data_IF_979020654815
#
_entry.id   IF_979020654815
#
_cell.length_a   1.000
_cell.length_b   1.000
_cell.length_c   1.000
_cell.angle_alpha   90.00
_cell.angle_beta   90.00
_cell.angle_gamma   90.00
#
_symmetry.space_group_name_H-M   'P 1'
#
loop_
_entity.id
_entity.type
_entity.pdbx_description
1 polymer ?
#
# COMPACT_ATOMS: atom_id res chain seq x y z
N UNK A 1 -12.43 19.21 -25.99
CA UNK A 1 -12.88 17.78 -25.16
C UNK A 1 -13.69 17.16 -26.00
N UNK A 2 -13.52 15.98 -26.62
CA UNK A 2 -14.57 15.04 -27.22
C UNK A 2 -15.12 13.92 -26.55
N UNK A 3 -16.78 13.28 -27.08
CA UNK A 3 -17.65 12.76 -26.34
C UNK A 3 -17.16 11.51 -25.98
N UNK A 4 -16.10 10.94 -26.80
CA UNK A 4 -15.26 9.57 -26.63
C UNK A 4 -14.52 10.10 -25.36
N UNK A 5 -13.78 10.44 -24.80
CA UNK A 5 -13.04 11.26 -23.91
C UNK A 5 -13.53 11.58 -22.90
N UNK A 6 -14.77 12.10 -22.83
CA UNK A 6 -15.84 12.14 -21.78
C UNK A 6 -16.20 10.75 -21.31
N UNK A 7 -16.58 9.84 -22.15
CA UNK A 7 -17.22 8.71 -21.67
C UNK A 7 -16.01 7.42 -21.36
N UNK A 8 -15.16 8.04 -21.57
CA UNK A 8 -13.37 6.94 -21.20
C UNK A 8 -13.39 7.03 -19.35
N UNK A 9 -13.45 8.96 -19.49
CA UNK A 9 -13.35 8.97 -18.11
C UNK A 9 -14.09 8.40 -17.31
N UNK A 10 -15.78 8.74 -17.54
CA UNK A 10 -16.80 8.39 -16.64
C UNK A 10 -16.80 6.40 -16.22
N UNK A 11 -16.39 6.09 -17.54
CA UNK A 11 -16.20 4.45 -17.21
C UNK A 11 -14.97 3.97 -16.55
N UNK A 12 -14.00 4.82 -16.54
CA UNK A 12 -12.68 4.22 -15.49
C UNK A 12 -12.76 4.80 -14.38
N UNK A 13 -13.51 6.10 -14.03
CA UNK A 13 -13.96 6.42 -13.09
C UNK A 13 -15.49 5.65 -11.90
N UNK A 14 -16.06 5.24 -12.68
CA UNK A 14 -17.04 4.05 -12.27
C UNK A 14 -16.34 2.70 -11.95
N UNK A 15 -15.20 2.16 -12.34
CA UNK A 15 -14.39 0.72 -11.88
C UNK A 15 -14.03 0.98 -10.36
N UNK A 16 -12.99 2.12 -10.41
CA UNK A 16 -12.25 2.18 -9.13
C UNK A 16 -13.75 2.51 -7.79
N UNK A 17 -14.83 2.91 -7.96
CA UNK A 17 -16.01 3.42 -6.99
C UNK A 17 -16.80 1.78 -6.69
N UNK A 18 -16.27 0.98 -7.78
CA UNK A 18 -16.98 -0.61 -7.30
C UNK A 18 -16.06 -1.10 -6.46
N UNK A 19 -14.43 -0.64 -6.40
CA UNK A 19 -13.76 -1.38 -5.90
C UNK A 19 -14.19 -0.81 -4.18
N UNK A 20 -13.86 0.54 -4.47
CA UNK A 20 -14.67 1.09 -2.51
C UNK A 20 -15.34 0.80 -2.34
N UNK A 21 -16.72 1.00 -3.36
CA UNK A 21 -17.92 0.39 -2.39
C UNK A 21 -17.82 -1.19 -1.96
N UNK A 22 -17.00 -2.31 -2.51
CA UNK A 22 -16.87 -3.33 -2.04
C UNK A 22 -16.14 -3.76 -1.24
N UNK A 23 -15.04 -3.09 -0.87
CA UNK A 23 -13.96 -2.99 0.68
C UNK A 23 -14.72 -1.90 1.33
N UNK A 24 -15.61 -1.22 1.39
CA UNK A 24 -16.70 -0.78 2.72
C UNK A 24 -17.76 -1.37 3.00
N UNK A 25 -18.21 -2.61 2.01
CA UNK A 25 -19.12 -3.82 1.73
C UNK A 25 -18.30 -5.08 2.98
N UNK A 26 -16.98 -5.39 2.46
CA UNK A 26 -16.33 -6.59 3.38
C UNK A 26 -15.93 -5.97 5.02
N UNK A 27 -15.56 -4.80 4.96
CA UNK A 27 -15.56 -3.88 6.36
C UNK A 27 -13.76 -4.02 6.50
N UNK A 28 -12.97 -3.60 7.61
CA UNK A 28 -11.86 -3.91 8.15
C UNK A 28 -11.75 -5.06 8.57
N UNK A 29 -12.53 -6.10 9.27
CA UNK A 29 -12.45 -7.25 9.94
C UNK A 29 -11.75 -8.42 9.17
N UNK A 30 -12.31 -8.50 8.10
CA UNK A 30 -11.20 -9.67 6.80
C UNK A 30 -10.24 -9.68 6.98
N UNK A 31 -9.52 -8.12 6.67
CA UNK A 31 -8.33 -7.90 6.71
C UNK A 31 -7.34 -8.16 8.04
N UNK A 32 -8.05 -7.12 9.55
CA UNK A 32 -7.75 -7.48 10.52
C UNK A 32 -7.76 -8.71 11.15
N UNK A 33 -8.81 -10.02 10.67
CA UNK A 33 -8.60 -11.01 11.35
C UNK A 33 -7.39 -12.06 10.60
N UNK A 34 -6.46 -11.93 9.91
CA UNK A 34 -5.51 -12.39 9.33
C UNK A 34 -4.34 -13.27 10.39
N UNK A 35 -4.35 -14.42 10.38
CA UNK A 35 -3.45 -15.11 11.09
C UNK A 35 -1.58 -14.13 11.36
N UNK A 36 -1.49 -13.77 10.05
CA UNK A 36 0.11 -13.30 9.57
C UNK A 36 0.17 -11.99 10.86
N UNK A 37 -0.93 -11.16 11.01
CA UNK A 37 -0.99 -9.68 11.51
C UNK A 37 -0.38 -10.26 12.89
N UNK A 38 -0.47 -10.93 13.65
CA UNK A 38 -0.11 -11.80 14.71
C UNK A 38 1.22 -12.15 14.47
N UNK A 39 1.30 -12.82 13.77
CA UNK A 39 3.00 -13.60 13.69
C UNK A 39 4.60 -12.47 13.00
N UNK A 40 3.42 -11.84 12.23
CA UNK A 40 4.55 -10.69 11.94
C UNK A 40 4.46 -9.16 12.57
N UNK A 41 3.54 -9.22 14.20
CA UNK A 41 3.82 -8.25 14.81
C UNK A 41 5.07 -8.33 15.45
N UNK A 42 6.09 -7.13 15.61
CA UNK A 42 6.78 -7.07 16.38
C UNK A 42 6.46 -7.51 18.08
N UNK A 43 5.38 -7.23 18.20
CA UNK A 43 5.15 -6.75 19.77
C UNK A 43 3.18 -7.36 19.59
N UNK A 44 2.76 -8.96 19.84
CA UNK A 44 1.16 -8.69 19.62
C UNK A 44 0.52 -8.13 20.74
N UNK A 45 1.88 -7.72 22.41
CA UNK A 45 0.82 -8.28 23.35
C UNK A 45 0.66 -6.49 23.91
N UNK A 46 -0.81 -5.72 24.21
CA UNK A 46 -0.69 -4.55 24.53
C UNK A 46 0.28 -4.40 25.72
N UNK A 47 0.67 -3.76 26.08
CA UNK A 47 1.58 -2.96 27.25
C UNK A 47 1.04 -3.11 28.63
N UNK A 48 -0.46 -2.40 28.11
CA UNK A 48 -1.38 -2.74 29.72
C UNK A 48 -2.40 -3.91 29.68
N UNK A 49 -2.04 -4.82 29.07
CA UNK A 49 -2.67 -5.80 28.93
C UNK A 49 -2.18 -6.78 29.93
N UNK A 50 -3.19 -7.23 31.01
CA UNK A 50 -2.66 -8.65 32.06
C UNK A 50 -2.60 -9.72 31.27
N UNK A 51 -1.92 -10.50 31.80
CA UNK A 51 -2.39 -11.89 31.48
C UNK A 51 -3.57 -12.38 30.49
N UNK A 52 -4.26 -12.24 31.86
CA UNK A 52 -5.86 -12.98 31.64
C UNK A 52 -6.61 -12.24 30.35
N UNK A 53 -6.09 -10.82 30.29
CA UNK A 53 -6.93 -10.24 29.44
C UNK A 53 -6.11 -10.42 27.80
N UNK A 54 -4.79 -10.65 27.72
CA UNK A 54 -3.52 -10.36 26.88
C UNK A 54 -4.10 -11.93 26.00
N UNK A 55 -4.49 -12.84 26.96
CA UNK A 55 -5.17 -14.46 26.59
C UNK A 55 -6.68 -14.63 25.80
N UNK A 56 -7.55 -13.60 26.59
CA UNK A 56 -8.60 -13.56 25.92
C UNK A 56 -8.98 -12.96 25.17
N UNK A 57 -8.03 -11.99 24.44
CA UNK A 57 -8.27 -11.05 23.20
C UNK A 57 -7.22 -12.02 21.86
N UNK A 58 -6.34 -12.52 22.31
CA UNK A 58 -5.90 -13.47 21.62
C UNK A 58 -6.76 -14.88 21.43
N UNK A 59 -7.48 -15.55 22.52
CA UNK A 59 -8.48 -16.69 21.87
C UNK A 59 -9.47 -15.89 21.24
N UNK A 60 -10.04 -14.45 21.47
CA UNK A 60 -10.95 -14.39 20.36
C UNK A 60 -10.59 -14.14 18.88
N UNK A 61 -9.26 -13.77 18.92
CA UNK A 61 -8.19 -13.52 17.32
C UNK A 61 -8.36 -14.76 16.96
N UNK A 62 -7.85 -15.69 17.48
CA UNK A 62 -7.86 -17.20 16.54
C UNK A 62 -9.46 -17.51 16.40
N UNK A 63 -10.12 -17.45 17.03
CA UNK A 63 -11.74 -17.64 16.38
C UNK A 63 -12.21 -16.94 15.43
N UNK A 64 -12.16 -15.44 15.63
CA UNK A 64 -12.09 -14.85 14.33
C UNK A 64 -11.11 -15.00 13.23
N UNK A 65 -10.17 -15.71 13.59
CA UNK A 65 -9.19 -15.61 11.99
C UNK A 65 -9.79 -16.60 11.35
N UNK A 66 -10.19 -17.91 12.12
CA UNK A 66 -10.84 -19.22 11.72
C UNK A 66 -12.25 -19.17 11.08
N UNK A 67 -12.78 -17.98 11.33
CA UNK A 67 -14.28 -17.43 10.90
C UNK A 67 -13.97 -16.75 9.53
N UNK A 68 -12.65 -16.06 9.25
CA UNK A 68 -12.38 -15.47 8.14
C UNK A 68 -11.31 -15.99 7.44
N UNK A 69 -11.17 -17.15 7.92
CA UNK A 69 -10.21 -18.07 7.17
C UNK A 69 -11.00 -18.57 5.85
N UNK A 70 -12.10 -18.81 5.33
CA UNK A 70 -13.05 -18.89 4.58
C UNK A 70 -13.89 -17.77 3.78
N UNK A 71 -13.05 -16.37 3.73
CA UNK A 71 -13.73 -15.44 3.64
C UNK A 71 -13.37 -15.83 1.79
N UNK A 72 -14.26 -14.78 1.17
CA UNK A 72 -14.03 -14.39 -0.20
C UNK A 72 -13.95 -13.26 -0.69
N UNK A 73 -12.80 -13.18 -1.11
CA UNK A 73 -12.27 -11.79 -1.72
C UNK A 73 -12.93 -11.34 -3.34
N UNK A 74 -13.57 -11.68 -3.73
CA UNK A 74 -14.39 -11.31 -4.89
C UNK A 74 -15.09 -10.52 -5.34
N UNK A 75 -14.00 -9.61 -6.17
CA UNK A 75 -15.17 -8.73 -7.46
C UNK A 75 -15.76 -9.59 -8.69
N UNK A 76 -16.87 -9.28 -8.24
CA UNK A 76 -17.35 -9.97 -10.45
C UNK A 76 -16.60 -9.67 -11.20
N UNK A 77 -16.10 -10.01 -12.30
CA UNK A 77 -15.45 -9.78 -13.29
C UNK A 77 -16.19 -8.46 -14.20
N UNK A 78 -15.98 -7.11 -13.71
CA UNK A 78 -16.00 -6.04 -14.16
C UNK A 78 -14.05 -5.62 -14.57
N UNK A 79 -14.40 -5.83 -15.99
CA UNK A 79 -13.09 -5.27 -16.99
C UNK A 79 -12.98 -3.34 -16.42
N UNK A 80 -12.34 -3.50 -15.40
CA UNK A 80 -11.33 -2.11 -14.72
C UNK A 80 -10.61 -1.90 -15.86
N UNK A 81 -10.57 -1.40 -16.93
CA UNK A 81 -9.49 -0.99 -18.42
C UNK A 81 -8.01 -1.06 -17.71
N UNK A 82 -7.08 -2.00 -17.94
CA UNK A 82 -6.04 -2.54 -17.78
C UNK A 82 -5.39 -2.07 -15.90
N UNK A 83 -6.49 -2.73 -15.59
CA UNK A 83 -6.26 -2.84 -13.66
C UNK A 83 -5.54 -3.56 -13.80
N UNK A 84 -3.96 -3.33 -12.87
CA UNK A 84 -3.44 -3.67 -12.30
C UNK A 84 -3.41 -4.63 -10.68
N UNK A 85 -4.86 -5.35 -10.79
CA UNK A 85 -5.26 -6.14 -10.16
C UNK A 85 -4.10 -7.42 -9.84
N UNK A 86 -3.54 -7.83 -8.96
CA UNK A 86 -3.19 -9.44 -8.59
C UNK A 86 -3.97 -9.82 -7.52
N UNK A 87 -4.10 -11.10 -7.60
CA UNK A 87 -4.12 -11.88 -6.26
C UNK A 87 -3.28 -12.08 -5.30
N UNK A 88 -3.58 -12.66 -4.19
CA UNK A 88 -2.46 -12.59 -2.37
C UNK A 88 -1.33 -13.55 -3.71
N UNK A 89 -1.79 -14.71 -4.19
CA UNK A 89 -0.78 -15.79 -4.39
C UNK A 89 0.21 -15.22 -5.36
N UNK A 90 0.01 -14.32 -6.41
CA UNK A 90 0.81 -13.39 -7.30
C UNK A 90 1.89 -12.34 -6.45
N UNK A 91 0.81 -12.02 -5.39
CA UNK A 91 1.84 -11.17 -4.60
C UNK A 91 2.78 -11.84 -3.47
N UNK A 92 2.44 -12.77 -3.42
CA UNK A 92 3.67 -13.72 -2.42
C UNK A 92 4.52 -13.85 -3.34
N UNK A 93 4.21 -14.34 -4.96
CA UNK A 93 5.22 -14.69 -5.77
C UNK A 93 6.39 -13.30 -6.45
N UNK A 94 5.93 -12.22 -5.44
CA UNK A 94 6.87 -11.31 -5.64
C UNK A 94 7.56 -10.31 -4.18
N UNK A 95 7.06 -10.85 -2.90
CA UNK A 95 7.53 -10.84 -1.91
C UNK A 95 7.28 -11.89 -0.69
N UNK A 96 8.00 -12.32 0.28
CA UNK A 96 8.13 -13.16 1.27
C UNK A 96 8.01 -12.70 2.80
N UNK A 97 7.46 -11.48 2.85
CA UNK A 97 7.34 -10.63 3.57
C UNK A 97 7.75 -10.67 4.77
N UNK A 98 9.28 -11.41 5.13
CA UNK A 98 10.50 -11.37 6.23
C UNK A 98 11.09 -10.18 6.21
N UNK A 99 12.03 -10.00 7.36
CA UNK A 99 12.12 -9.38 8.08
C UNK A 99 13.44 -8.31 7.19
N UNK A 100 13.98 -9.50 6.36
CA UNK A 100 15.15 -9.03 5.75
C UNK A 100 15.09 -8.46 4.34
N UNK A 101 13.53 -8.22 4.04
CA UNK A 101 13.18 -7.13 3.15
C UNK A 101 12.57 -6.18 3.25
N UNK A 102 12.43 -5.99 4.77
CA UNK A 102 11.64 -5.30 5.20
C UNK A 102 12.51 -3.99 5.03
N UNK A 103 12.07 -2.65 4.45
CA UNK A 103 12.84 -1.04 4.60
C UNK A 103 12.31 -0.66 5.65
N UNK A 104 11.28 -0.01 5.75
CA UNK A 104 11.21 0.85 6.81
C UNK A 104 9.28 0.22 7.38
N UNK A 105 8.71 0.48 8.26
CA UNK A 105 7.43 0.43 8.69
C UNK A 105 7.10 2.43 8.53
N UNK A 106 5.73 2.44 8.13
CA UNK A 106 4.82 4.01 8.16
C UNK A 106 4.11 4.05 9.13
N UNK A 107 3.26 5.11 8.86
CA UNK A 107 2.18 4.90 9.86
C UNK A 107 0.85 3.88 9.26
N UNK A 108 0.62 3.58 8.02
CA UNK A 108 -0.65 2.83 7.70
C UNK A 108 0.03 1.21 7.83
N UNK A 109 1.56 0.62 7.68
CA UNK A 109 1.89 -0.45 7.43
C UNK A 109 3.51 -0.28 7.23
N UNK A 110 4.13 -1.12 6.29
CA UNK A 110 5.38 -1.23 5.66
C UNK A 110 5.52 -1.32 4.79
N UNK A 111 6.77 -1.09 4.24
CA UNK A 111 7.16 -1.44 3.29
C UNK A 111 8.89 -2.69 2.72
N UNK A 112 8.71 -3.02 1.72
CA UNK A 112 9.19 -4.09 1.36
C UNK A 112 9.86 -3.73 -0.31
N UNK A 113 11.12 -4.49 0.03
CA UNK A 113 11.81 -5.16 -1.24
C UNK A 113 11.60 -6.11 -2.12
N UNK A 114 10.20 -6.36 -3.00
CA UNK A 114 10.15 -6.90 -3.61
C UNK A 114 10.83 -7.50 -5.03
N UNK A 115 10.70 -8.67 -5.99
CA UNK A 115 11.05 -8.77 -7.34
C UNK A 115 9.80 -9.23 -8.02
N UNK A 116 9.61 -8.37 -8.97
CA UNK A 116 8.89 -8.76 -10.48
C UNK A 116 9.70 -9.77 -11.36
N UNK A 117 8.71 -11.09 -11.17
CA UNK A 117 9.48 -12.10 -12.28
C UNK A 117 7.96 -11.80 -13.33
N UNK A 118 9.06 -11.86 -14.51
CA UNK A 118 7.91 -12.01 -15.82
C UNK A 118 9.15 -12.75 -16.92
N UNK A 119 8.64 -14.29 -16.50
CA UNK A 119 9.12 -15.15 -17.42
C UNK A 119 10.68 -15.40 -16.48
N UNK A 120 11.49 -15.11 -17.49
CA UNK A 120 12.98 -15.57 -17.18
C UNK A 120 13.57 -13.92 -16.34
N UNK A 121 13.05 -12.99 -16.59
CA UNK A 121 13.89 -11.71 -16.28
C UNK A 121 13.34 -11.35 -15.00
N UNK A 122 14.04 -11.16 -13.71
CA UNK A 122 13.73 -10.70 -12.38
C UNK A 122 14.05 -9.18 -12.92
N UNK A 123 13.04 -8.13 -12.13
CA UNK A 123 13.40 -7.07 -12.15
C UNK A 123 13.12 -6.40 -10.70
N UNK A 124 13.85 -5.56 -9.95
CA UNK A 124 13.68 -5.18 -8.15
C UNK A 124 12.01 -4.27 -8.30
N UNK A 125 11.51 -4.15 -7.50
CA UNK A 125 10.41 -3.87 -7.02
C UNK A 125 10.21 -3.10 -5.07
N UNK A 126 9.00 -2.26 -5.30
CA UNK A 126 9.04 -1.73 -3.29
C UNK A 126 7.48 -2.45 -3.55
N UNK A 127 7.26 -2.75 -2.41
CA UNK A 127 6.17 -3.06 -2.21
C UNK A 127 5.55 -2.63 -1.03
N UNK A 128 4.83 -1.89 -0.68
CA UNK A 128 3.52 -1.50 0.69
C UNK A 128 2.29 -2.37 0.58
N UNK A 129 2.38 -2.10 2.40
CA UNK A 129 0.97 -2.77 3.08
C UNK A 129 0.41 -1.92 3.54
N UNK A 130 -0.66 -2.06 3.85
CA UNK A 130 -1.55 -1.38 4.54
C UNK A 130 -2.02 -2.08 5.73
N UNK A 131 -1.61 -2.46 7.03
CA UNK A 131 -1.19 -3.57 7.88
C UNK A 131 -2.13 -3.31 8.78
N UNK A 132 -2.64 -4.70 9.80
CA UNK A 132 -3.39 -4.64 10.76
C UNK A 132 -2.94 -5.18 11.99
N UNK A 133 -1.49 -5.05 12.13
CA UNK A 133 -0.71 -5.88 13.19
C UNK A 133 -1.14 -6.25 14.13
N UNK A 134 -1.06 -6.63 14.95
CA UNK A 134 -1.67 -6.93 16.77
C UNK A 134 -0.48 -6.26 17.30
N UNK A 135 -0.80 -5.62 18.76
CA UNK A 135 -1.78 -5.24 18.90
C UNK A 135 -2.66 -4.34 18.63
N UNK A 136 -4.06 -4.31 18.12
CA UNK A 136 -4.71 -3.30 17.50
C UNK A 136 -4.42 -1.47 18.33
N UNK A 137 -3.64 -1.13 17.88
CA UNK A 137 -3.20 -0.06 18.47
C UNK A 137 -3.85 0.83 18.68
N UNK A 138 -4.49 1.80 19.76
CA UNK A 138 -5.05 2.75 19.78
C UNK A 138 -5.36 3.99 18.92
N UNK A 139 -4.67 3.38 17.57
CA UNK A 139 -3.90 4.45 16.34
C UNK A 139 -5.90 4.83 15.62
N UNK A 140 -5.89 6.54 15.89
CA UNK A 140 -6.84 6.66 15.16
C UNK A 140 -7.67 6.41 13.83
N UNK A 141 -6.64 5.58 13.12
CA UNK A 141 -6.15 5.64 11.66
C UNK A 141 -6.53 4.02 10.93
N UNK A 142 -6.62 3.62 12.08
CA UNK A 142 -7.10 2.31 12.23
C UNK A 142 -8.27 1.90 10.87
N UNK A 143 -9.15 2.57 10.83
CA UNK A 143 -10.28 2.77 10.49
C UNK A 143 -10.57 3.01 8.34
N UNK A 144 -9.63 3.97 8.59
CA UNK A 144 -9.19 4.96 7.44
C UNK A 144 -8.09 4.12 6.45
N UNK A 145 -7.49 2.95 7.12
CA UNK A 145 -6.65 2.76 5.92
C UNK A 145 -7.37 2.13 4.82
N UNK A 146 -8.60 1.53 4.99
CA UNK A 146 -9.23 0.99 3.51
C UNK A 146 -9.20 2.55 2.52
N UNK A 147 -10.03 3.70 3.28
CA UNK A 147 -9.63 4.81 2.25
C UNK A 147 -8.54 5.13 1.96
N UNK A 148 -7.37 5.13 3.14
CA UNK A 148 -5.93 5.35 2.26
C UNK A 148 -5.76 4.22 1.14
N UNK A 149 -5.54 3.23 0.93
CA UNK A 149 -5.51 2.40 0.21
C UNK A 149 -6.40 2.93 -0.82
N UNK A 150 -7.57 3.00 -1.06
CA UNK A 150 -8.22 3.28 -2.41
C UNK A 150 -7.90 4.28 -2.77
N UNK A 151 -7.89 6.05 -1.76
CA UNK A 151 -7.25 6.90 -2.42
C UNK A 151 -5.81 7.00 -3.15
N UNK A 152 -5.03 6.05 -2.20
CA UNK A 152 -3.59 5.83 -2.81
C UNK A 152 -3.84 4.88 -4.28
N UNK A 153 -4.33 4.18 -4.29
CA UNK A 153 -5.00 3.16 -5.78
C UNK A 153 -5.18 4.05 -7.03
N UNK A 154 -6.37 4.66 -6.40
CA UNK A 154 -6.79 5.71 -7.58
C UNK A 154 -6.18 6.55 -8.05
N UNK A 155 -5.10 7.27 -7.32
CA UNK A 155 -4.20 8.05 -7.22
C UNK A 155 -2.87 7.41 -8.62
N UNK A 156 -2.46 6.61 -8.49
CA UNK A 156 -1.55 6.05 -9.18
C UNK A 156 -2.36 5.55 -10.70
N UNK A 157 -3.52 5.16 -10.91
CA UNK A 157 -3.94 4.84 -11.71
C UNK A 157 -4.69 5.98 -12.67
N UNK A 158 -4.82 7.01 -12.31
CA UNK A 158 -4.96 7.86 -12.83
C UNK A 158 -4.19 8.69 -13.57
N UNK A 159 -4.21 8.16 -15.10
CA UNK A 159 -3.35 8.25 -16.37
C UNK A 159 -2.27 9.43 -16.45
N UNK A 160 -2.93 10.57 -16.28
CA UNK A 160 -2.82 11.85 -15.79
C UNK A 160 -1.72 11.63 -14.73
N UNK A 161 -1.79 11.37 -13.83
CA UNK A 161 -1.02 10.87 -12.45
C UNK A 161 0.32 10.08 -12.85
N UNK A 162 -0.41 8.85 -13.52
CA UNK A 162 0.90 8.23 -13.47
C UNK A 162 2.10 8.65 -14.47
N UNK A 163 1.70 9.98 -15.17
CA UNK A 163 3.15 9.87 -16.36
C UNK A 163 3.99 11.05 -15.64
N UNK A 164 4.16 11.10 -13.63
CA UNK A 164 4.85 12.47 -13.29
C UNK A 164 6.24 11.80 -12.98
N UNK A 165 7.17 12.35 -13.51
CA UNK A 165 8.90 11.63 -13.38
C UNK A 165 9.46 11.48 -11.98
N UNK A 166 8.86 12.07 -11.05
CA UNK A 166 9.17 12.49 -9.49
C UNK A 166 8.20 11.22 -8.59
N UNK A 167 7.04 10.56 -9.58
CA UNK A 167 6.07 9.26 -8.70
C UNK A 167 6.30 8.09 -9.57
N UNK A 168 6.20 7.45 -8.40
CA UNK A 168 6.47 5.71 -8.15
C UNK A 168 5.49 5.70 -9.30
N UNK A 169 5.73 4.28 -10.22
CA UNK A 169 5.18 3.93 -11.06
C UNK A 169 4.62 2.48 -10.70
N UNK A 170 3.62 2.51 -10.55
CA UNK A 170 2.54 0.83 -9.68
C UNK A 170 2.12 0.16 -10.98
N UNK A 171 3.18 -1.24 -10.47
CA UNK A 171 2.62 -2.11 -11.31
C UNK A 171 1.68 -2.86 -10.73
N UNK A 172 1.14 -3.57 -9.63
CA UNK A 172 0.07 -4.16 -9.37
C UNK A 172 -0.10 -3.63 -7.91
N UNK A 173 -1.38 -4.02 -7.70
CA UNK A 173 -1.76 -4.13 -6.30
C UNK A 173 -2.80 -5.11 -6.01
N UNK A 174 -2.71 -5.19 -4.64
CA UNK A 174 -3.73 -6.47 -4.05
C UNK A 174 -4.66 -5.86 -2.99
N UNK A 175 -5.95 -6.57 -2.79
CA UNK A 175 -7.21 -6.66 -2.03
C UNK A 175 -7.57 -8.04 -1.44
N UNK A 176 -6.84 -8.58 -1.73
CA UNK A 176 -6.86 -10.28 -1.26
C UNK A 176 -5.83 -10.50 0.20
N UNK A 177 -6.88 -10.57 1.30
CA UNK A 177 -6.25 -10.36 2.77
C UNK A 177 -5.19 -9.57 2.84
N UNK A 178 -4.57 -9.19 2.25
CA UNK A 178 -3.66 -8.44 2.38
C UNK A 178 -4.06 -6.61 1.22
N UNK A 179 -4.06 -5.87 2.35
CA UNK A 179 -3.82 -4.48 1.54
C UNK A 179 -2.73 -4.36 0.75
N UNK A 180 -2.28 -4.30 -0.58
CA UNK A 180 -0.72 -4.36 -0.98
C UNK A 180 -0.45 -3.18 -2.24
N UNK A 181 0.52 -2.78 -2.47
CA UNK A 181 0.89 -2.13 -3.90
C UNK A 181 2.28 -2.18 -3.98
N UNK A 182 2.49 -2.90 -5.51
CA UNK A 182 3.72 -2.77 -6.18
C UNK A 182 3.90 -1.57 -6.74
N UNK A 183 5.39 -1.52 -6.66
CA UNK A 183 6.03 -0.91 -7.28
C UNK A 183 6.70 -1.05 -8.82
N UNK A 184 7.10 -0.74 -9.69
CA UNK A 184 7.64 -1.07 -10.40
C UNK A 184 9.23 -0.53 -10.60
N UNK A 185 10.25 -0.33 -9.48
CA UNK A 185 10.68 0.61 -9.09
C UNK A 185 11.86 0.27 -8.28
N UNK A 186 13.36 0.17 -8.03
CA UNK A 186 14.15 -0.14 -7.73
C UNK A 186 14.88 0.73 -6.64
N UNK A 187 14.18 0.31 -5.01
CA UNK A 187 15.00 0.75 -3.54
C UNK A 187 16.02 1.06 -3.68
N UNK A 188 16.35 2.47 -3.79
CA UNK A 188 17.70 2.77 -3.28
C UNK A 188 18.00 2.97 -1.88
N UNK A 189 17.53 4.32 -1.42
CA UNK A 189 17.80 4.89 -0.19
C UNK A 189 16.04 5.33 0.52
N UNK A 190 16.16 5.72 1.47
CA UNK A 190 15.17 6.38 2.77
C UNK A 190 15.74 7.59 2.68
N UNK A 191 15.02 9.03 2.41
CA UNK A 191 15.44 9.99 2.32
C UNK A 191 15.81 10.67 4.06
N UNK A 192 15.28 10.23 4.69
CA UNK A 192 15.34 10.18 6.41
C UNK A 192 16.31 9.81 7.09
N UNK A 193 17.57 8.68 5.76
CA UNK A 193 18.31 7.95 6.63
C UNK A 193 19.63 8.96 5.88
N UNK A 194 19.74 9.53 4.94
CA UNK A 194 20.29 10.68 4.39
C UNK A 194 20.60 11.76 4.79
N UNK A 195 19.59 12.19 5.02
CA UNK A 195 19.35 14.03 5.52
C UNK A 195 20.83 14.12 6.40
N UNK A 196 21.03 13.61 6.94
CA UNK A 196 22.28 13.57 8.34
C UNK A 196 23.65 13.06 7.95
N UNK A 197 23.77 12.49 6.59
CA UNK A 197 24.87 11.55 6.26
C UNK A 197 25.96 12.92 5.24
N UNK A 198 26.94 12.69 5.76
CA UNK A 198 28.04 13.55 5.20
C UNK A 198 27.87 13.59 3.66
N UNK A 199 28.01 12.42 3.04
CA UNK A 199 28.01 12.19 1.38
C UNK A 199 26.59 12.50 0.84
N UNK A 200 25.91 13.09 1.43
CA UNK A 200 24.54 13.84 0.91
C UNK A 200 24.86 15.51 1.01
N UNK A 201 25.18 15.76 -0.40
CA UNK A 201 26.05 16.95 -0.38
C UNK A 201 25.00 18.09 -0.99
N UNK A 202 25.38 19.15 -0.79
CA UNK A 202 24.90 20.64 -1.41
C UNK A 202 23.52 20.09 -2.44
N UNK A 203 24.40 19.67 -3.42
CA UNK A 203 23.81 19.50 -4.97
C UNK A 203 22.85 18.46 -4.84
N UNK A 204 22.95 18.03 -4.43
CA UNK A 204 21.58 16.32 -3.64
C UNK A 204 20.37 16.67 -3.00
N UNK A 205 20.73 17.62 -2.16
CA UNK A 205 20.24 18.36 -1.89
C UNK A 205 18.96 19.24 -1.86
N UNK A 206 19.85 19.89 -2.70
CA UNK A 206 18.99 20.89 -3.81
C UNK A 206 18.13 20.10 -5.09
N UNK A 207 18.62 19.14 -5.55
CA UNK A 207 17.85 17.95 -6.58
C UNK A 207 16.66 17.34 -6.04
N UNK A 208 16.91 16.79 -4.74
CA UNK A 208 15.54 16.13 -4.11
C UNK A 208 14.82 17.44 -3.31
N UNK A 209 14.53 18.39 -3.33
CA UNK A 209 14.09 19.38 -2.76
C UNK A 209 13.80 19.93 -4.20
N UNK A 210 14.08 20.46 -5.09
CA UNK A 210 13.58 20.98 -6.40
C UNK A 210 12.39 19.39 -7.16
N UNK A 211 12.84 18.11 -6.73
CA UNK A 211 12.28 17.17 -7.46
C UNK A 211 10.47 16.79 -6.16
N UNK A 212 10.91 17.30 -4.81
CA UNK A 212 9.52 17.29 -4.28
C UNK A 212 8.78 18.73 -4.36
N UNK A 213 9.30 19.49 -3.92
CA UNK A 213 8.36 21.02 -4.81
C UNK A 213 7.40 20.69 -6.19
N UNK A 214 8.34 19.85 -7.25
CA UNK A 214 7.58 20.15 -8.38
C UNK A 214 6.54 18.79 -8.44
N UNK A 215 6.93 17.64 -7.52
CA UNK A 215 6.03 16.85 -7.28
C UNK A 215 4.94 17.38 -6.59
N UNK A 216 5.14 18.24 -5.65
CA UNK A 216 4.17 18.29 -4.66
C UNK A 216 3.01 19.73 -5.73
N UNK A 217 3.47 20.56 -6.29
CA UNK A 217 2.85 21.71 -6.84
C UNK A 217 2.04 20.70 -7.98
N UNK A 218 2.60 19.68 -8.90
CA UNK A 218 1.36 18.75 -9.18
C UNK A 218 0.54 18.12 -8.70
N UNK A 219 0.88 17.37 -7.57
CA UNK A 219 -0.40 16.87 -6.94
C UNK A 219 -1.47 17.98 -6.14
N UNK A 220 -1.17 19.23 -5.92
CA UNK A 220 -1.86 20.14 -5.59
C UNK A 220 -2.44 20.89 -6.75
N UNK A 221 -1.93 20.97 -8.10
CA UNK A 221 -2.66 21.27 -9.67
C UNK A 221 -3.73 20.48 -9.33
N UNK A 222 -3.45 18.86 -9.53
CA UNK A 222 -4.36 17.82 -9.71
C UNK A 222 -5.63 17.76 -8.04
N UNK A 223 -5.45 18.76 -7.28
CA UNK A 223 -6.65 18.71 -6.12
C UNK A 223 -6.24 16.92 -5.68
N UNK A 224 -5.39 16.96 -5.06
CA UNK A 224 -4.58 15.44 -4.73
C UNK A 224 -4.38 15.90 -3.19
N UNK A 225 -4.93 16.20 -2.31
CA UNK A 225 -4.80 16.59 -0.82
C UNK A 225 -3.76 15.00 -0.30
N UNK A 226 -2.40 15.44 -0.29
CA UNK A 226 -0.99 14.63 -0.10
C UNK A 226 -1.04 14.97 1.95
N UNK A 227 -1.67 13.61 2.38
CA UNK A 227 -0.96 13.87 3.84
C UNK A 227 0.08 13.24 4.27
N UNK A 228 0.62 12.56 3.22
CA UNK A 228 2.03 12.16 2.86
C UNK A 228 2.44 11.93 1.85
N UNK A 229 4.01 12.47 1.21
CA UNK A 229 4.79 11.70 0.39
C UNK A 229 5.57 10.76 0.49
N UNK A 230 5.50 9.80 -0.64
CA UNK A 230 6.90 8.61 -0.88
C UNK A 230 7.34 9.14 -1.68
N UNK A 231 8.70 9.48 -1.97
CA UNK A 231 9.12 9.58 -2.97
C UNK A 231 10.84 8.73 -3.23
N UNK A 232 10.87 8.53 -4.53
CA UNK A 232 12.24 7.43 -5.04
C UNK A 232 13.53 8.66 -5.44
N UNK A 233 14.46 8.40 -4.93
CA UNK A 233 15.30 9.39 -5.92
C UNK A 233 16.30 8.21 -6.63
N UNK A 234 16.78 8.76 -7.79
CA UNK A 234 17.95 8.85 -8.78
C UNK A 234 19.44 9.20 -8.76
N UNK A 235 20.62 8.47 -8.40
CA UNK A 235 21.53 8.83 -8.54
C UNK A 235 22.34 9.10 -9.90
#
# INVERSE_FOLDING_TARGET
MTDVQMRDEEEKSGGFEVIRKKLEEWDILPYQYQIFNKDESPNWRHPLFTDRTANEMLACFYELCNYYQSFKFSLEPMIVDEVKLCSYSELQDIIDFKAESLIQKNLSGRLFRGTIGDGSEKRPAIVKTWDFLLPWGDEPEHPQRLHKFCDEIELFTDERANTHPNLLKLYRYCYEMRLAAVYDEKFTRVLSDVLLADDFGWDDRIKVATQLADLLAWLHEKRVVVGYCFMHYDR
#
